data_IF_187489788410
#
_entry.id   IF_187489788410
#
_cell.length_a   1.000
_cell.length_b   1.000
_cell.length_c   1.000
_cell.angle_alpha   90.00
_cell.angle_beta   90.00
_cell.angle_gamma   90.00
#
_symmetry.space_group_name_H-M   'P 1'
#
loop_
_entity.id
_entity.type
_entity.pdbx_description
1 polymer ?
#
# COMPACT_ATOMS: atom_id res chain seq x y z
N UNK A 1 -5.86 -19.54 17.39
CA UNK A 1 -5.70 -19.35 16.28
C UNK A 1 -6.61 -18.12 16.11
N UNK A 2 -6.58 -16.85 16.56
CA UNK A 2 -7.69 -15.78 16.38
C UNK A 2 -7.29 -14.89 14.76
N UNK A 3 -7.54 -15.14 13.42
CA UNK A 3 -8.14 -14.54 12.83
C UNK A 3 -8.72 -13.86 13.02
N UNK A 4 -8.72 -12.56 14.21
CA UNK A 4 -9.46 -11.57 14.14
C UNK A 4 -9.85 -10.82 12.57
N UNK A 5 -10.93 -10.73 11.83
CA UNK A 5 -10.85 -9.73 10.58
C UNK A 5 -10.62 -8.75 11.05
N UNK A 6 -9.40 -8.02 11.24
CA UNK A 6 -9.23 -6.68 11.43
C UNK A 6 -9.35 -6.30 10.11
N UNK A 7 -9.81 -5.03 9.76
CA UNK A 7 -10.04 -4.51 9.10
C UNK A 7 -8.57 -3.43 8.56
N UNK A 8 -7.71 -3.90 9.24
CA UNK A 8 -6.04 -3.49 8.71
C UNK A 8 -5.83 -4.49 7.46
N UNK A 9 -6.54 -5.31 7.16
CA UNK A 9 -6.40 -6.29 6.03
C UNK A 9 -6.90 -5.97 4.87
N UNK A 10 -7.65 -5.22 4.99
CA UNK A 10 -8.92 -4.15 3.78
C UNK A 10 -8.03 -3.75 2.95
N UNK A 11 -7.34 -2.76 3.52
CA UNK A 11 -6.45 -1.31 3.32
C UNK A 11 -4.85 -2.47 3.11
N UNK A 12 -4.62 -3.22 3.35
CA UNK A 12 -3.20 -4.08 2.96
C UNK A 12 -3.72 -5.13 1.81
N UNK A 13 -4.72 -5.82 1.30
CA UNK A 13 -5.49 -6.12 0.55
C UNK A 13 -5.54 -5.22 -0.74
N UNK A 14 -6.14 -4.29 -0.57
CA UNK A 14 -6.58 -2.83 -1.34
C UNK A 14 -5.15 -2.89 -2.26
N UNK A 15 -4.32 -2.12 -1.03
CA UNK A 15 -3.35 -1.51 -1.85
C UNK A 15 -1.95 -2.49 -2.56
N UNK A 16 -2.20 -4.34 -1.96
CA UNK A 16 -1.20 -5.12 -2.61
C UNK A 16 -2.05 -5.84 -4.14
N UNK A 17 -3.20 -5.43 -3.96
CA UNK A 17 -4.42 -5.85 -5.40
C UNK A 17 -3.90 -4.94 -6.24
N UNK A 18 -3.76 -3.18 -5.89
CA UNK A 18 -3.56 -2.42 -6.93
C UNK A 18 -1.76 -2.04 -7.27
N UNK A 19 -1.09 -2.50 -6.23
CA UNK A 19 0.22 -2.56 -6.62
C UNK A 19 0.69 -3.81 -7.29
N UNK A 20 -0.11 -4.91 -7.23
CA UNK A 20 0.22 -5.94 -8.47
C UNK A 20 -0.90 -5.52 -9.80
N UNK A 21 -1.51 -4.74 -9.75
CA UNK A 21 -1.91 -3.93 -10.99
C UNK A 21 -1.30 -3.01 -11.43
N UNK A 22 0.28 -2.90 -11.36
CA UNK A 22 1.15 -1.79 -11.52
C UNK A 22 0.54 -0.38 -11.25
N UNK A 23 -0.89 -0.35 -10.66
CA UNK A 23 -1.38 1.13 -10.00
C UNK A 23 -0.57 1.78 -8.70
N UNK A 24 0.84 2.06 -9.06
CA UNK A 24 1.48 2.21 -7.29
C UNK A 24 0.72 3.33 -7.32
N UNK A 25 0.01 4.74 -8.03
CA UNK A 25 -0.66 5.54 -6.72
C UNK A 25 -1.91 5.43 -6.10
N UNK A 26 -2.41 4.08 -6.58
CA UNK A 26 -4.02 3.73 -5.95
C UNK A 26 -3.26 3.04 -5.00
N UNK A 27 -2.16 1.96 -4.96
CA UNK A 27 -1.52 1.30 -3.79
C UNK A 27 -1.05 2.19 -2.77
N UNK A 28 0.05 3.17 -3.01
CA UNK A 28 0.35 4.09 -2.25
C UNK A 28 -0.67 4.74 -1.43
N UNK A 29 -2.02 5.04 -1.90
CA UNK A 29 -3.42 6.07 -1.43
C UNK A 29 -3.73 4.72 0.07
N UNK A 30 -3.91 3.76 -0.65
CA UNK A 30 -4.58 2.85 -0.09
C UNK A 30 -4.05 2.39 1.56
N UNK A 31 -2.43 1.99 0.89
CA UNK A 31 -1.39 1.66 2.28
C UNK A 31 -1.37 3.31 3.27
N UNK A 32 -1.77 3.97 2.77
CA UNK A 32 -1.76 5.99 3.09
C UNK A 32 -2.77 5.59 4.65
N UNK A 33 -4.28 5.71 3.78
CA UNK A 33 -5.36 5.44 4.85
C UNK A 33 -5.26 3.91 5.88
N UNK A 34 -4.94 2.91 5.53
CA UNK A 34 -4.57 1.89 6.67
C UNK A 34 -3.93 2.93 7.57
N UNK A 35 -2.55 3.37 7.06
CA UNK A 35 -1.83 3.97 8.02
C UNK A 35 -2.39 5.05 9.05
N UNK A 36 -3.62 5.71 8.54
CA UNK A 36 -3.97 6.64 9.47
C UNK A 36 -4.65 6.18 10.20
N UNK A 37 -5.17 4.71 10.51
CA UNK A 37 -5.57 4.09 11.34
C UNK A 37 -5.25 3.48 12.41
N UNK A 38 -3.56 2.67 11.73
CA UNK A 38 -3.03 2.20 12.45
C UNK A 38 -1.48 2.89 12.10
N UNK A 39 -1.12 3.73 12.74
CA UNK A 39 0.47 4.55 12.22
C UNK A 39 1.15 3.97 12.48
N UNK A 40 1.13 2.83 13.83
CA UNK A 40 2.38 1.85 14.12
C UNK A 40 2.63 0.55 12.97
N UNK A 41 1.68 0.01 11.83
CA UNK A 41 1.60 -1.54 11.36
C UNK A 41 2.80 -1.06 10.08
N UNK A 42 3.86 -1.71 10.26
CA UNK A 42 4.47 -2.03 9.28
C UNK A 42 4.44 -2.26 7.98
N UNK A 43 3.72 -3.07 8.13
CA UNK A 43 3.52 -4.09 6.72
C UNK A 43 2.96 -3.08 5.82
N UNK A 44 2.06 -2.53 6.39
CA UNK A 44 1.47 -1.08 5.52
C UNK A 44 2.21 -0.05 5.33
N UNK A 45 3.78 0.17 6.18
CA UNK A 45 4.02 1.36 6.04
C UNK A 45 5.61 0.61 4.69
N UNK A 46 5.73 -0.52 4.82
CA UNK A 46 6.23 -1.10 4.24
C UNK A 46 6.13 -0.79 2.25
N UNK A 47 4.54 -1.43 2.14
CA UNK A 47 4.20 -1.44 1.48
C UNK A 47 3.98 0.07 0.65
N UNK A 48 3.47 0.86 1.30
CA UNK A 48 3.38 2.64 0.98
C UNK A 48 4.85 3.12 0.47
N UNK A 49 6.37 2.78 0.89
CA UNK A 49 7.14 3.13 0.40
C UNK A 49 7.73 2.16 -0.54
N UNK A 50 7.36 1.11 -0.51
CA UNK A 50 7.64 0.16 -2.15
C UNK A 50 6.70 0.71 -3.17
N UNK A 51 5.27 1.41 -2.98
CA UNK A 51 4.44 1.74 -4.05
C UNK A 51 4.73 2.98 -4.47
N UNK A 52 5.01 4.01 -3.69
CA UNK A 52 5.98 5.28 -3.59
C UNK A 52 7.19 5.43 -3.98
N UNK A 53 8.07 4.44 -4.16
CA UNK A 53 9.62 3.65 -4.34
C UNK A 53 9.28 3.57 -6.44
N UNK A 54 8.49 2.88 -6.60
CA UNK A 54 7.69 2.66 -8.46
C UNK A 54 7.00 3.34 -8.75
N UNK A 55 6.25 4.14 -8.20
CA UNK A 55 5.44 5.25 -8.55
C UNK A 55 6.67 6.37 -9.39
N UNK A 56 7.72 7.05 -8.41
CA UNK A 56 8.71 7.68 -8.54
C UNK A 56 9.28 6.98 -9.99
N UNK A 57 9.75 5.79 -9.95
CA UNK A 57 10.74 5.52 -11.18
C UNK A 57 10.19 5.25 -12.19
N UNK A 58 8.50 5.13 -12.33
CA UNK A 58 7.77 4.83 -13.27
C UNK A 58 7.85 6.51 -14.03
N UNK A 59 7.53 7.79 -13.25
CA UNK A 59 8.01 8.55 -13.95
C UNK A 59 9.25 9.47 -14.70
N UNK A 60 10.28 8.52 -14.49
CA UNK A 60 11.44 9.02 -15.45
C UNK A 60 11.81 7.79 -15.93
N UNK A 61 10.72 6.95 -16.43
CA UNK A 61 10.93 6.33 -17.85
C UNK A 61 10.21 6.86 -19.02
N UNK A 62 9.06 7.66 -18.58
CA UNK A 62 8.31 8.35 -20.14
C UNK A 62 8.75 9.80 -20.71
N UNK A 63 10.67 9.94 -20.81
CA UNK A 63 11.10 10.48 -21.91
C UNK A 63 11.45 10.02 -22.90
#
# INVERSE_FOLDING_TARGET
MQLAPHIMDGYYHKGFALFNLHDYAGAAHAFQEGLKLNPADKVLRQGFWDAVGLLSQNRSAAS
#
